data_IF_691308487835
#
_entry.id   IF_691308487835
#
_cell.length_a   1.000
_cell.length_b   1.000
_cell.length_c   1.000
_cell.angle_alpha   90.00
_cell.angle_beta   90.00
_cell.angle_gamma   90.00
#
_symmetry.space_group_name_H-M   'P 1'
#
loop_
_entity.id
_entity.type
_entity.pdbx_description
1 polymer ?
#
# COMPACT_ATOMS: atom_id res chain seq x y z
N UNK A 1 -4.45 -5.11 -12.42
CA UNK A 1 -3.95 -4.69 -11.89
C UNK A 1 -3.23 -4.92 -10.27
N UNK A 2 -2.26 -5.21 -10.24
CA UNK A 2 -1.94 -5.21 -8.93
C UNK A 2 -1.74 -4.06 -8.08
N UNK A 3 -2.09 -4.11 -6.95
CA UNK A 3 -2.63 -2.67 -6.20
C UNK A 3 -1.61 -2.86 -4.67
N UNK A 4 -0.16 -2.12 -4.72
CA UNK A 4 0.20 -1.96 -3.55
C UNK A 4 -0.45 -0.59 -2.28
N UNK A 5 -0.63 -0.97 -1.14
CA UNK A 5 -1.14 0.56 -0.36
C UNK A 5 -0.29 0.46 0.73
N UNK A 6 0.42 2.09 0.46
CA UNK A 6 1.22 3.01 1.44
C UNK A 6 0.51 3.26 3.10
N UNK A 7 0.24 3.17 3.93
CA UNK A 7 -0.53 3.43 4.81
C UNK A 7 -2.08 2.59 5.05
N UNK A 8 -2.47 2.06 6.26
CA UNK A 8 -3.36 1.44 6.70
C UNK A 8 -4.38 2.05 7.92
N UNK A 9 -3.89 3.34 7.62
CA UNK A 9 -5.07 3.87 8.27
C UNK A 9 -6.57 3.76 8.06
N UNK A 10 -7.43 4.67 8.71
CA UNK A 10 -8.78 4.94 7.96
C UNK A 10 -8.81 4.49 6.65
N UNK A 11 -8.41 5.31 6.05
CA UNK A 11 -8.36 5.78 4.12
C UNK A 11 -7.95 4.17 3.55
N UNK A 12 -6.50 4.07 4.10
CA UNK A 12 -6.42 2.89 3.65
C UNK A 12 -6.53 2.01 4.03
N UNK A 13 -7.53 0.79 5.05
CA UNK A 13 -8.74 0.03 5.24
C UNK A 13 -9.91 0.21 4.25
N UNK A 14 -10.55 1.61 4.24
CA UNK A 14 -11.26 1.54 3.27
C UNK A 14 -11.30 1.28 1.44
N UNK A 15 -9.84 1.83 1.74
CA UNK A 15 -9.10 1.63 0.05
C UNK A 15 -9.21 -0.47 0.09
N UNK A 16 -8.30 -1.03 0.92
CA UNK A 16 -8.56 -2.09 1.10
C UNK A 16 -10.04 -3.19 0.82
N UNK A 17 -10.76 -2.31 1.63
CA UNK A 17 -12.07 -3.40 1.43
C UNK A 17 -13.10 -3.25 0.16
N UNK A 18 -12.48 -1.60 -0.13
CA UNK A 18 -13.37 -1.78 -1.32
C UNK A 18 -12.57 -2.42 -2.87
N UNK A 19 -11.31 -2.13 -2.73
CA UNK A 19 -10.25 -3.19 -3.91
C UNK A 19 -10.49 -4.27 -3.88
N UNK A 20 -11.04 -5.16 -2.54
CA UNK A 20 -11.10 -6.59 -2.12
C UNK A 20 -12.54 -7.30 -2.78
N UNK A 21 -13.34 -6.52 -2.57
CA UNK A 21 -14.60 -6.40 -3.61
C UNK A 21 -14.70 -6.25 -5.22
N UNK A 22 -13.61 -5.73 -6.09
CA UNK A 22 -13.40 -6.11 -7.25
C UNK A 22 -12.10 -7.12 -8.14
N UNK A 23 -12.71 -7.45 -8.99
CA UNK A 23 -12.24 -8.44 -9.05
C UNK A 23 -11.13 -8.35 -10.19
N UNK A 24 -11.25 -6.64 -10.72
CA UNK A 24 -9.99 -5.74 -11.44
C UNK A 24 -8.72 -6.22 -11.04
N UNK A 25 -8.60 -5.95 -9.86
CA UNK A 25 -7.64 -5.56 -8.55
C UNK A 25 -7.43 -6.58 -8.05
N UNK A 26 -5.91 -7.08 -7.33
CA UNK A 26 -5.11 -7.44 -6.81
C UNK A 26 -4.58 -6.86 -5.71
N UNK A 27 -4.67 -7.48 -4.48
CA UNK A 27 -4.02 -6.61 -3.47
C UNK A 27 -2.75 -7.19 -3.00
N UNK A 28 -1.70 -6.85 -3.59
CA UNK A 28 -0.28 -7.34 -3.79
C UNK A 28 0.63 -7.42 -2.78
N UNK A 29 0.99 -5.84 -2.26
CA UNK A 29 1.83 -5.51 -1.14
C UNK A 29 0.49 -4.42 -0.25
N UNK A 30 1.06 -4.45 1.31
CA UNK A 30 0.94 -3.56 1.87
C UNK A 30 1.96 -3.32 2.89
N UNK A 31 1.84 -1.62 3.07
CA UNK A 31 3.06 -1.52 4.21
C UNK A 31 2.36 -0.52 5.06
N UNK A 32 2.36 -0.77 6.85
CA UNK A 32 2.31 0.52 7.75
C UNK A 32 3.51 0.17 8.63
N UNK A 33 3.86 1.17 9.78
CA UNK A 33 4.77 1.31 10.52
C UNK A 33 4.26 -0.43 11.37
N UNK A 34 3.10 -0.13 11.43
CA UNK A 34 2.59 -1.68 12.62
C UNK A 34 2.05 -2.61 12.09
N UNK A 35 2.41 -3.79 11.89
CA UNK A 35 2.11 -4.90 11.91
C UNK A 35 1.18 -5.37 12.17
N UNK A 36 -0.21 -5.50 10.97
CA UNK A 36 -1.62 -6.14 10.89
C UNK A 36 -1.58 -7.40 10.55
N UNK A 37 -1.33 -8.46 11.70
CA UNK A 37 -1.65 -9.83 11.08
C UNK A 37 -2.59 -10.72 10.42
N UNK A 38 -3.76 -10.15 10.60
CA UNK A 38 -4.81 -10.34 10.33
C UNK A 38 -4.53 -10.63 8.69
N UNK A 39 -4.42 -9.68 7.83
CA UNK A 39 -4.31 -9.55 6.40
C UNK A 39 -3.72 -10.62 5.56
N UNK A 40 -4.72 -10.75 4.63
CA UNK A 40 -4.31 -11.36 3.66
C UNK A 40 -3.33 -11.55 2.95
N UNK A 41 -2.49 -10.55 2.53
CA UNK A 41 -1.89 -9.85 1.86
C UNK A 41 -0.07 -9.42 2.41
N UNK A 42 0.87 -10.05 1.25
CA UNK A 42 2.05 -9.66 2.30
C UNK A 42 2.05 -8.65 2.51
N UNK A 43 2.96 -8.50 3.92
CA UNK A 43 2.75 -7.10 4.51
C UNK A 43 4.54 -6.81 5.04
N UNK A 44 4.70 -5.47 4.46
CA UNK A 44 5.95 -4.76 5.04
C UNK A 44 5.67 -3.37 5.95
N UNK A 45 6.96 -3.46 6.72
CA UNK A 45 7.36 -2.50 7.63
C UNK A 45 8.41 -1.74 7.15
N UNK A 46 9.17 -2.38 6.17
CA UNK A 46 10.07 -1.19 5.23
C UNK A 46 9.62 -0.87 3.83
N UNK A 47 9.65 0.64 3.66
CA UNK A 47 9.17 1.08 2.62
C UNK A 47 9.81 0.59 1.18
N UNK A 48 11.35 0.96 1.10
CA UNK A 48 11.85 -0.12 -0.04
C UNK A 48 11.66 -1.40 0.23
N UNK A 49 11.83 -2.22 0.89
CA UNK A 49 10.84 -3.71 0.49
C UNK A 49 9.56 -3.95 -0.11
N UNK A 50 8.23 -2.73 0.23
CA UNK A 50 7.71 -2.50 -0.47
C UNK A 50 7.48 -2.09 -1.48
N UNK A 51 8.24 -1.13 -1.96
CA UNK A 51 8.53 -0.71 -3.62
C UNK A 51 9.09 -1.00 -3.75
N UNK A 52 9.90 -2.94 -3.81
CA UNK A 52 10.51 -3.98 -4.67
C UNK A 52 9.54 -4.85 -5.00
N UNK A 53 8.41 -4.70 -4.71
CA UNK A 53 7.14 -5.80 -5.30
C UNK A 53 6.94 -5.26 -6.37
N UNK A 54 6.63 -6.00 -7.12
CA UNK A 54 5.87 -6.05 -8.24
C UNK A 54 4.15 -5.36 -8.57
N UNK A 55 3.95 -3.54 -8.36
CA UNK A 55 2.84 -3.26 -8.29
C UNK A 55 2.73 -2.45 -9.18
N UNK A 56 1.44 -2.78 -10.41
CA UNK A 56 1.20 -1.54 -11.07
C UNK A 56 0.50 -0.23 -10.36
N UNK A 57 -0.19 -0.09 -9.63
CA UNK A 57 -0.38 1.08 -9.01
C UNK A 57 0.18 0.65 -7.19
N UNK A 58 -0.19 1.76 -6.83
CA UNK A 58 0.63 2.77 -5.41
C UNK A 58 -0.25 3.20 -5.19
N UNK A 59 -0.77 2.97 -3.79
CA UNK A 59 -1.88 4.01 -3.09
C UNK A 59 -1.49 4.84 -1.63
N UNK A 60 -1.11 5.96 -1.99
CA UNK A 60 -0.37 6.43 -1.17
C UNK A 60 -1.81 6.92 0.14
N UNK A 61 -1.82 6.51 1.36
CA UNK A 61 -3.15 6.84 2.17
C UNK A 61 -2.58 6.90 3.76
N UNK A 62 -1.22 7.44 3.80
CA UNK A 62 -0.54 7.87 4.89
C UNK A 62 -0.81 9.40 5.45
N UNK A 63 -0.40 9.91 6.77
CA UNK A 63 -0.85 11.20 6.68
C UNK A 63 -0.26 12.38 6.05
N UNK A 64 -0.59 13.18 5.76
CA UNK A 64 -0.70 14.20 4.40
C UNK A 64 0.96 14.69 4.42
N UNK A 65 1.48 14.98 5.69
CA UNK A 65 2.87 15.69 5.70
C UNK A 65 3.78 14.44 4.81
N UNK A 66 3.79 13.42 4.94
CA UNK A 66 4.54 12.30 4.44
C UNK A 66 4.40 12.09 3.00
N UNK A 67 2.87 12.33 2.50
CA UNK A 67 2.99 12.19 1.14
C UNK A 67 3.77 12.05 -0.23
N UNK A 68 4.23 13.65 0.18
CA UNK A 68 5.36 14.43 -0.94
C UNK A 68 6.23 13.31 -0.87
N UNK A 69 6.98 12.76 -0.15
CA UNK A 69 8.37 12.37 0.42
C UNK A 69 8.05 10.50 0.02
N UNK A 70 7.15 9.81 0.12
CA UNK A 70 6.87 8.47 -0.37
C UNK A 70 6.07 8.59 -1.92
N UNK A 71 6.31 9.47 -2.38
CA UNK A 71 5.26 9.65 -3.64
C UNK A 71 6.80 9.81 -4.81
N UNK A 72 7.67 10.49 -4.09
CA UNK A 72 8.96 10.87 -4.60
C UNK A 72 9.93 9.37 -4.88
N UNK A 73 9.72 8.84 -3.65
CA UNK A 73 10.42 7.59 -3.61
C UNK A 73 9.36 6.22 -4.76
N UNK A 74 8.41 6.72 -5.06
CA UNK A 74 7.54 5.63 -5.85
C UNK A 74 8.01 6.65 -7.42
N UNK A 75 8.65 7.11 -7.60
CA UNK A 75 9.03 7.54 -9.02
C UNK A 75 10.07 7.74 -9.40
N UNK A 76 10.94 7.93 -8.39
CA UNK A 76 12.27 8.06 -8.60
C UNK A 76 12.83 6.43 -8.29
N UNK A 77 12.37 5.37 -8.73
CA UNK A 77 12.94 4.42 -8.78
C UNK A 77 13.38 3.58 -10.13
#
# INVERSE_FOLDING_TARGET
MKVGIVGLGKMGQNHLNELSKNKNFKINALFDMVENKNLNAPFFTNLDEFLNQDNDIIIIATPTNSHLEIARKVFCK
#
